data_IF_163980764729
#
_entry.id   IF_163980764729
#
_cell.length_a   1.000
_cell.length_b   1.000
_cell.length_c   1.000
_cell.angle_alpha   90.00
_cell.angle_beta   90.00
_cell.angle_gamma   90.00
#
_symmetry.space_group_name_H-M   'P 1'
#
loop_
_entity.id
_entity.type
_entity.pdbx_description
1 polymer ?
#
# COMPACT_ATOMS: atom_id res chain seq x y z
N UNK A 1 15.77 -17.26 -1.02
CA UNK A 1 14.04 -17.85 -1.54
C UNK A 1 13.93 -16.14 -1.18
N UNK A 2 12.25 -15.85 -2.31
CA UNK A 2 11.79 -14.79 -2.44
C UNK A 2 10.70 -14.91 -2.10
N UNK A 3 9.75 -14.14 -1.31
CA UNK A 3 8.85 -14.07 -0.51
C UNK A 3 7.77 -13.81 -1.59
N UNK A 4 6.68 -14.79 -1.43
CA UNK A 4 5.21 -14.43 -1.79
C UNK A 4 4.14 -14.79 -1.49
N UNK A 5 3.42 -13.85 -1.35
CA UNK A 5 1.86 -13.89 -1.17
C UNK A 5 0.68 -13.56 -1.52
N UNK A 6 -0.35 -14.15 -1.87
CA UNK A 6 -1.35 -13.38 -2.32
C UNK A 6 -2.52 -14.52 -1.78
N UNK A 7 -3.08 -13.46 -0.95
CA UNK A 7 -4.87 -13.73 -0.74
C UNK A 7 -5.93 -13.33 -1.04
N UNK A 8 -6.69 -14.23 -1.29
CA UNK A 8 -8.29 -13.72 -1.78
C UNK A 8 -8.83 -12.46 -0.91
N UNK A 9 -9.64 -11.32 -1.62
CA UNK A 9 -10.88 -10.73 -0.60
C UNK A 9 -11.81 -11.87 0.21
N UNK A 10 -12.39 -10.91 1.33
CA UNK A 10 -13.76 -11.15 1.75
C UNK A 10 -13.96 -10.29 1.86
N UNK A 11 -15.28 -10.66 2.75
CA UNK A 11 -16.38 -9.29 2.74
C UNK A 11 -15.62 -7.98 3.89
N UNK A 12 -14.79 -8.65 4.10
CA UNK A 12 -14.18 -7.57 5.20
C UNK A 12 -12.59 -7.02 5.06
N UNK A 13 -12.02 -8.24 3.95
CA UNK A 13 -10.16 -7.76 3.62
C UNK A 13 -10.15 -7.78 2.14
N UNK A 14 -8.83 -6.92 1.92
CA UNK A 14 -8.90 -6.85 0.96
C UNK A 14 -7.88 -8.04 -0.16
N UNK A 15 -8.11 -7.92 -1.14
CA UNK A 15 -7.36 -8.80 -2.24
C UNK A 15 -5.73 -8.46 -1.74
N UNK A 16 -4.68 -9.23 -1.23
CA UNK A 16 -3.64 -8.81 -0.76
C UNK A 16 -2.05 -9.50 -2.39
N UNK A 17 -1.24 -9.03 -2.74
CA UNK A 17 0.02 -9.54 -3.43
C UNK A 17 0.94 -9.01 -3.35
N UNK A 18 1.79 -9.64 -2.84
CA UNK A 18 3.28 -9.63 -2.88
C UNK A 18 4.36 -10.48 -3.18
N UNK A 19 4.92 -9.83 -4.45
CA UNK A 19 5.90 -10.60 -5.06
C UNK A 19 7.28 -9.91 -5.04
N UNK A 20 8.09 -10.23 -4.23
CA UNK A 20 9.52 -10.01 -3.58
C UNK A 20 10.38 -9.82 -5.13
N UNK A 21 10.00 -11.00 -6.01
CA UNK A 21 11.07 -11.07 -6.87
C UNK A 21 11.06 -10.05 -7.93
N UNK A 22 9.42 -9.62 -7.67
CA UNK A 22 9.53 -8.40 -9.06
C UNK A 22 9.65 -6.65 -8.24
N UNK A 23 9.38 -6.77 -6.86
CA UNK A 23 9.29 -6.06 -5.82
C UNK A 23 8.07 -5.22 -6.12
N UNK A 24 6.84 -5.96 -5.67
CA UNK A 24 5.51 -5.52 -6.16
C UNK A 24 4.61 -6.08 -4.99
N UNK A 25 3.58 -5.00 -4.17
CA UNK A 25 2.69 -4.75 -3.49
C UNK A 25 1.23 -4.50 -4.25
N UNK A 26 0.34 -5.07 -4.23
CA UNK A 26 -0.76 -4.88 -4.43
C UNK A 26 -1.94 -5.07 -3.17
N UNK A 27 -2.74 -4.14 -2.91
CA UNK A 27 -3.93 -4.07 -2.24
C UNK A 27 -5.54 -3.78 -3.08
N UNK A 28 -6.08 -4.86 -2.88
CA UNK A 28 -7.44 -4.20 -3.70
C UNK A 28 -8.36 -5.08 -3.29
N UNK A 29 -9.73 -3.45 -2.96
CA UNK A 29 -10.89 -4.03 -2.79
C UNK A 29 -11.24 -3.19 -1.46
N UNK A 30 -11.98 -4.00 -0.38
CA UNK A 30 -12.41 -3.15 0.76
C UNK A 30 -11.48 -3.59 2.24
N UNK A 31 -11.43 -2.82 3.13
CA UNK A 31 -10.85 -3.58 4.15
C UNK A 31 -11.29 -2.87 5.75
N UNK A 32 -12.31 -3.51 6.38
CA UNK A 32 -13.32 -3.70 7.31
C UNK A 32 -12.48 -4.16 8.62
N UNK A 33 -11.61 -4.49 8.96
CA UNK A 33 -10.88 -5.28 9.95
C UNK A 33 -11.11 -4.54 11.53
N UNK A 34 -11.30 -5.21 11.77
CA UNK A 34 -11.58 -5.52 13.41
C UNK A 34 -10.10 -5.62 14.05
N UNK A 35 -9.37 -7.19 13.37
CA UNK A 35 -8.10 -6.89 14.21
C UNK A 35 -7.47 -6.90 13.17
N UNK A 36 -6.91 -5.58 12.34
CA UNK A 36 -6.21 -4.70 11.71
C UNK A 36 -4.77 -5.31 11.67
N UNK A 37 -4.12 -5.23 13.38
CA UNK A 37 -2.59 -5.68 13.55
C UNK A 37 -2.64 -6.55 13.13
N UNK A 38 -3.25 -7.72 13.49
CA UNK A 38 -3.07 -9.44 13.21
C UNK A 38 -3.02 -9.52 11.76
N UNK A 39 -4.04 -9.17 10.96
CA UNK A 39 -3.95 -9.22 9.52
C UNK A 39 -2.97 -9.10 8.97
N UNK A 40 -2.41 -7.66 9.32
CA UNK A 40 -1.10 -7.00 8.73
C UNK A 40 0.24 -7.42 8.95
N UNK A 41 0.36 -8.43 10.14
CA UNK A 41 1.54 -8.49 11.12
C UNK A 41 2.60 -8.75 9.61
N UNK A 42 2.18 -10.09 8.97
CA UNK A 42 3.04 -10.80 8.36
C UNK A 42 3.67 -9.64 7.34
N UNK A 43 2.65 -9.18 6.43
CA UNK A 43 2.66 -8.15 5.68
C UNK A 43 4.03 -6.47 6.12
N UNK A 44 3.72 -6.43 7.38
CA UNK A 44 4.69 -5.54 8.15
C UNK A 44 5.91 -5.98 8.07
N UNK A 45 5.93 -7.12 8.69
CA UNK A 45 7.35 -7.43 9.12
C UNK A 45 8.20 -8.00 7.71
N UNK A 46 7.26 -8.44 6.24
CA UNK A 46 8.20 -8.48 5.15
C UNK A 46 8.55 -7.37 4.80
N UNK A 47 7.85 -6.14 4.88
CA UNK A 47 8.05 -4.67 4.33
C UNK A 47 9.30 -4.29 5.34
N UNK A 48 9.49 -4.74 6.12
CA UNK A 48 10.23 -3.59 7.15
C UNK A 48 11.63 -4.58 6.77
N UNK A 49 11.50 -5.68 6.44
CA UNK A 49 12.71 -6.37 6.21
C UNK A 49 12.87 -5.96 4.69
N UNK A 50 12.43 -5.62 3.86
CA UNK A 50 12.38 -5.72 2.40
C UNK A 50 12.80 -4.01 2.25
N UNK A 51 12.44 -3.35 2.90
CA UNK A 51 12.92 -1.93 2.32
C UNK A 51 13.65 -1.41 3.00
N UNK A 52 14.65 -2.69 4.21
CA UNK A 52 16.29 -2.01 5.00
C UNK A 52 16.99 -2.77 3.84
N UNK A 53 16.38 -3.85 2.54
CA UNK A 53 17.37 -4.65 2.25
C UNK A 53 18.05 -4.25 0.96
N UNK A 54 18.85 -4.49 0.28
CA UNK A 54 19.75 -3.88 -1.28
C UNK A 54 18.69 -3.86 -2.12
N UNK A 55 17.58 -3.71 -2.18
CA UNK A 55 16.54 -3.88 -3.34
C UNK A 55 17.11 -2.50 -4.09
N UNK A 56 16.38 -2.05 -5.62
CA UNK A 56 16.52 -1.48 -6.26
C UNK A 56 15.30 -0.46 -6.75
N UNK A 57 13.97 -0.99 -6.78
CA UNK A 57 12.96 -0.03 -7.27
C UNK A 57 11.72 -1.02 -6.41
N UNK A 58 10.72 -0.89 -6.15
CA UNK A 58 9.73 -1.33 -5.18
C UNK A 58 8.80 -0.48 -5.87
N UNK A 59 7.40 -1.21 -6.03
CA UNK A 59 5.60 -0.44 -6.49
C UNK A 59 4.78 -1.26 -5.56
N UNK A 60 3.78 -0.51 -5.33
CA UNK A 60 2.70 -0.59 -4.28
C UNK A 60 1.42 -0.34 -4.84
N UNK A 61 0.86 -0.38 -5.59
CA UNK A 61 -0.01 -0.46 -5.57
C UNK A 61 -1.76 -0.41 -5.16
N UNK A 62 -2.18 0.78 -4.37
CA UNK A 62 -3.53 0.21 -3.47
C UNK A 62 -4.48 0.93 -4.25
N UNK A 63 -5.47 0.26 -4.32
CA UNK A 63 -6.64 0.50 -4.86
C UNK A 63 -7.96 -0.37 -4.06
N UNK A 64 -7.94 0.39 -3.07
CA UNK A 64 -8.67 0.14 -1.75
C UNK A 64 -10.05 0.93 -2.18
N UNK A 65 -11.04 0.19 -2.20
CA UNK A 65 -12.41 1.37 -2.23
C UNK A 65 -13.43 1.94 -1.24
N UNK A 66 -13.29 0.82 -0.43
CA UNK A 66 -13.71 1.44 0.89
C UNK A 66 -12.70 0.86 2.33
N UNK A 67 -12.66 1.38 3.09
CA UNK A 67 -11.77 1.13 4.33
C UNK A 67 -12.03 1.86 5.46
N UNK A 68 -12.31 1.16 7.16
CA UNK A 68 -12.15 1.83 8.38
C UNK A 68 -10.62 3.16 8.34
N UNK A 69 -11.04 3.49 9.27
CA UNK A 69 -9.63 4.38 10.09
C UNK A 69 -8.77 3.52 10.75
N UNK A 70 -8.85 2.32 10.99
CA UNK A 70 -7.90 1.26 11.35
C UNK A 70 -6.56 0.82 10.20
N UNK A 71 -7.53 1.15 8.82
CA UNK A 71 -6.79 0.62 7.63
C UNK A 71 -5.68 1.60 7.06
N UNK A 72 -6.77 3.12 7.44
CA UNK A 72 -6.01 4.45 7.00
C UNK A 72 -4.84 4.31 7.99
N UNK A 73 -4.74 4.17 9.09
CA UNK A 73 -3.43 4.67 9.97
C UNK A 73 -2.39 3.30 9.57
N UNK A 74 -2.90 2.34 9.22
CA UNK A 74 -1.77 1.19 8.66
C UNK A 74 -0.96 1.90 7.54
N UNK A 75 -2.01 1.91 6.48
CA UNK A 75 -1.37 2.54 4.91
C UNK A 75 -0.28 3.48 5.33
N UNK A 76 -0.79 4.24 6.62
CA UNK A 76 0.17 5.63 6.33
C UNK A 76 1.13 5.48 7.31
N UNK A 77 1.01 4.26 7.82
CA UNK A 77 2.58 3.70 8.69
C UNK A 77 3.16 3.08 7.34
N UNK A 78 2.86 2.24 6.44
CA UNK A 78 2.97 1.78 5.60
C UNK A 78 4.09 2.53 4.39
N UNK A 79 3.31 3.62 4.44
CA UNK A 79 3.61 4.84 3.45
C UNK A 79 4.88 5.67 3.93
N UNK A 80 4.70 6.12 5.03
CA UNK A 80 5.75 6.42 6.20
C UNK A 80 7.03 5.42 5.87
N UNK A 81 6.87 4.45 6.44
CA UNK A 81 8.09 3.67 6.19
C UNK A 81 8.93 3.46 4.73
N UNK A 82 8.08 3.13 3.64
CA UNK A 82 8.40 3.26 2.31
C UNK A 82 9.35 4.75 2.36
N UNK A 83 8.76 5.65 2.95
CA UNK A 83 8.94 7.13 2.75
C UNK A 83 10.52 7.63 3.24
N UNK A 84 10.83 6.46 4.49
CA UNK A 84 12.21 7.16 5.00
C UNK A 84 13.22 6.03 4.37
N UNK A 85 12.86 4.64 3.62
CA UNK A 85 13.60 3.60 3.26
C UNK A 85 14.03 4.01 1.26
N UNK A 86 13.76 5.52 1.17
CA UNK A 86 14.03 5.99 -0.26
C UNK A 86 15.31 5.66 -0.96
N UNK A 87 16.37 6.43 0.02
CA UNK A 87 17.93 6.85 -0.16
C UNK A 87 18.54 5.78 -1.23
N UNK A 88 18.85 6.63 -2.31
CA UNK A 88 19.19 5.93 -3.14
C UNK A 88 18.52 4.99 -4.48
N UNK A 89 17.21 4.87 -4.07
CA UNK A 89 16.03 3.55 -4.99
C UNK A 89 15.20 4.03 -5.16
N UNK A 90 14.36 3.82 -5.77
CA UNK A 90 12.91 4.08 -6.54
C UNK A 90 11.96 3.69 -5.55
N UNK A 91 10.84 4.02 -5.11
CA UNK A 91 9.86 3.69 -4.83
C UNK A 91 8.57 4.27 -5.25
N UNK A 92 8.11 3.30 -5.75
CA UNK A 92 6.29 4.19 -6.60
C UNK A 92 5.19 3.76 -5.79
N UNK A 93 4.34 4.54 -5.67
CA UNK A 93 2.94 4.13 -4.89
C UNK A 93 2.05 4.97 -5.88
N UNK A 94 1.36 3.54 -6.36
CA UNK A 94 -0.28 3.66 -7.33
C UNK A 94 -1.29 3.79 -6.42
N UNK A 95 -1.38 5.38 -5.86
CA UNK A 95 -3.00 5.11 -5.60
C UNK A 95 -4.18 5.21 -6.36
N UNK A 96 -4.74 4.40 -6.15
CA UNK A 96 -5.71 3.85 -7.75
C UNK A 96 -7.25 4.13 -6.93
N UNK A 97 -8.01 5.46 -7.59
CA UNK A 97 -9.15 5.27 -7.59
C UNK A 97 -10.43 4.53 -8.44
N UNK A 98 -11.17 3.48 -8.07
CA UNK A 98 -11.73 3.16 -9.02
C UNK A 98 -13.17 3.95 -9.62
N UNK A 99 -13.53 4.59 -8.61
CA UNK A 99 -14.24 5.90 -9.15
C UNK A 99 -14.36 7.13 -9.27
N UNK A 100 -14.02 8.10 -10.19
CA UNK A 100 -14.08 9.37 -10.74
C UNK A 100 -14.82 9.98 -9.50
N UNK A 101 -15.90 9.91 -8.85
CA UNK A 101 -16.56 10.67 -8.41
C UNK A 101 -16.32 10.26 -6.42
N UNK A 102 -15.56 9.45 -6.22
CA UNK A 102 -15.36 9.38 -5.19
C UNK A 102 -14.60 10.31 -4.38
N UNK A 103 -14.62 11.70 -4.14
CA UNK A 103 -14.04 12.36 -3.73
C UNK A 103 -12.88 12.35 -2.27
N UNK A 104 -13.65 11.82 -1.48
CA UNK A 104 -13.23 11.36 -0.29
C UNK A 104 -11.85 10.35 -0.41
N UNK A 105 -11.63 9.32 -1.40
CA UNK A 105 -10.64 8.97 -1.84
C UNK A 105 -9.35 9.90 -2.35
N UNK A 106 -10.08 10.26 -3.63
CA UNK A 106 -8.95 11.46 -3.92
C UNK A 106 -8.42 12.27 -3.20
N UNK A 107 -8.90 12.69 -2.07
CA UNK A 107 -8.88 13.57 -1.18
C UNK A 107 -7.94 12.60 -0.40
N UNK A 108 -7.89 11.99 0.15
CA UNK A 108 -7.42 10.62 0.79
C UNK A 108 -5.61 10.59 0.40
N UNK A 109 -5.53 10.46 -0.75
CA UNK A 109 -4.24 10.28 -1.70
C UNK A 109 -3.86 11.61 -2.13
N UNK A 110 -4.43 12.77 -1.77
CA UNK A 110 -3.90 14.08 -2.36
C UNK A 110 -2.68 14.33 -1.23
N UNK A 111 -3.46 13.83 0.44
CA UNK A 111 -3.27 14.14 1.76
C UNK A 111 -2.03 13.41 2.03
N UNK A 112 -1.89 11.68 1.38
CA UNK A 112 -0.95 10.96 1.44
C UNK A 112 0.27 11.67 0.60
N UNK A 113 0.04 12.22 -0.57
CA UNK A 113 0.94 12.88 -1.28
C UNK A 113 1.96 13.79 -0.96
N UNK A 114 0.70 14.67 -0.30
CA UNK A 114 1.50 16.04 0.39
C UNK A 114 2.58 15.71 1.51
N UNK A 115 2.63 14.34 2.30
CA UNK A 115 3.07 13.93 3.26
C UNK A 115 4.47 13.32 2.32
N UNK A 116 3.96 12.53 2.08
CA UNK A 116 5.54 11.77 1.72
C UNK A 116 5.90 12.07 0.71
N UNK A 117 7.49 13.35 0.51
CA UNK A 117 8.02 13.81 -0.05
C UNK A 117 9.55 13.13 -1.24
N UNK A 118 9.36 12.23 -0.77
CA UNK A 118 10.56 11.08 -1.01
C UNK A 118 9.69 10.20 -1.98
N UNK A 119 8.92 9.69 -1.96
CA UNK A 119 7.80 8.92 -2.67
C UNK A 119 7.62 9.42 -4.19
N UNK A 120 7.69 8.42 -4.80
CA UNK A 120 6.95 9.01 -6.81
C UNK A 120 5.26 8.22 -6.05
N UNK A 121 4.71 8.97 -5.48
CA UNK A 121 3.40 9.08 -5.07
C UNK A 121 2.35 9.78 -6.42
N UNK A 122 1.72 8.49 -7.30
CA UNK A 122 1.16 8.66 -8.13
C UNK A 122 -0.55 8.55 -8.10
N UNK A 123 -1.45 9.47 -7.96
CA UNK A 123 -2.61 9.16 -8.31
C UNK A 123 -3.51 8.85 -9.12
N UNK A 124 -4.29 7.50 -9.78
CA UNK A 124 -4.92 7.33 -10.97
C UNK A 124 -6.39 7.22 -10.92
N UNK A 125 -7.00 8.28 -11.62
CA UNK A 125 -8.14 7.82 -11.34
C UNK A 125 -8.97 7.02 -12.70
N UNK A 126 -9.46 5.41 -12.46
CA UNK A 126 -10.12 5.12 -13.31
C UNK A 126 -11.23 5.96 -13.97
N UNK A 127 -11.15 5.87 -15.47
CA UNK A 127 -12.51 6.31 -16.23
C UNK A 127 -14.05 5.23 -16.54
#
# INVERSE_FOLDING_TARGET
MSFKLEREKTKTTPYILIDEEKGYMCFKGESYLEDIVGFFKEINEWLQKYLTSDFTSFTFDCELEYFNSSTTKQIYKMLRLMDTCVSGKKVIVNWIVADKDDDMLIECGEDYKDDMKNLCFNIKIKE
#
